data_IF_325680200922
#
_entry.id   IF_325680200922
#
_cell.length_a   1.000
_cell.length_b   1.000
_cell.length_c   1.000
_cell.angle_alpha   90.00
_cell.angle_beta   90.00
_cell.angle_gamma   90.00
#
_symmetry.space_group_name_H-M   'P 1'
#
loop_
_entity.id
_entity.type
_entity.pdbx_description
1 polymer ?
#
# COMPACT_ATOMS: atom_id res chain seq x y z
N UNK A 1 -0.99 -17.80 -10.68
CA UNK A 1 -1.23 -16.54 -11.93
C UNK A 1 -2.62 -16.51 -11.78
N UNK A 2 -3.29 -16.02 -10.91
CA UNK A 2 -4.98 -15.73 -11.47
C UNK A 2 -5.10 -14.66 -11.08
N UNK A 3 -4.95 -13.41 -12.19
CA UNK A 3 -5.26 -12.06 -12.09
C UNK A 3 -6.64 -12.32 -12.36
N UNK A 4 -7.85 -11.78 -12.10
CA UNK A 4 -8.87 -11.70 -12.96
C UNK A 4 -9.56 -10.25 -12.71
N UNK A 5 -10.35 -10.26 -14.21
CA UNK A 5 -11.23 -8.83 -14.52
C UNK A 5 -12.32 -8.86 -13.43
N UNK A 6 -12.71 -8.25 -12.69
CA UNK A 6 -13.75 -8.52 -11.42
C UNK A 6 -14.93 -7.10 -11.80
N UNK A 7 -16.25 -6.99 -11.80
CA UNK A 7 -16.69 -6.07 -11.70
C UNK A 7 -16.46 -4.94 -10.41
N UNK A 8 -16.65 -3.60 -10.59
CA UNK A 8 -16.74 -3.01 -9.41
C UNK A 8 -17.76 -3.23 -8.46
N UNK A 9 -19.15 -3.42 -8.83
CA UNK A 9 -20.19 -3.98 -8.72
C UNK A 9 -20.11 -5.13 -7.34
N UNK A 10 -19.53 -6.30 -7.92
CA UNK A 10 -19.10 -7.59 -7.50
C UNK A 10 -18.07 -7.54 -6.21
N UNK A 11 -17.03 -6.47 -6.53
CA UNK A 11 -16.37 -6.54 -5.56
C UNK A 11 -17.04 -5.72 -4.08
N UNK A 12 -17.83 -4.72 -4.50
CA UNK A 12 -18.56 -3.95 -3.24
C UNK A 12 -19.27 -4.87 -3.03
N UNK A 13 -20.07 -6.13 -3.18
CA UNK A 13 -21.01 -7.20 -2.80
C UNK A 13 -20.54 -7.95 -2.21
N UNK A 14 -19.32 -8.97 -2.27
CA UNK A 14 -18.67 -9.60 -2.26
C UNK A 14 -17.45 -9.43 -0.70
N UNK A 15 -16.66 -9.11 -0.98
CA UNK A 15 -15.81 -8.06 -0.63
C UNK A 15 -15.96 -7.06 0.71
N UNK A 16 -15.07 -7.36 1.56
CA UNK A 16 -15.37 -6.49 3.06
C UNK A 16 -14.10 -5.21 3.42
N UNK A 17 -14.46 -3.89 3.15
CA UNK A 17 -13.38 -3.39 3.91
C UNK A 17 -12.65 -3.67 5.00
N UNK A 18 -11.11 -3.88 5.11
CA UNK A 18 -10.41 -4.52 6.33
C UNK A 18 -10.56 -3.22 7.18
N UNK A 19 -10.42 -2.06 7.03
CA UNK A 19 -10.99 -0.77 8.24
C UNK A 19 -12.21 0.20 7.45
N UNK A 20 -12.55 0.75 8.67
CA UNK A 20 -13.91 2.03 8.07
C UNK A 20 -14.73 1.51 8.33
N UNK A 21 -15.21 0.50 9.01
CA UNK A 21 -16.82 -0.10 9.07
C UNK A 21 -16.82 -1.73 8.39
N UNK A 22 -17.93 -1.97 8.12
CA UNK A 22 -18.84 -3.43 7.61
C UNK A 22 -19.08 -3.29 6.48
N UNK A 23 -19.35 -2.07 5.76
CA UNK A 23 -20.07 -2.00 4.37
C UNK A 23 -18.83 -0.94 3.84
N UNK A 24 -18.70 -1.19 2.76
CA UNK A 24 -18.35 0.44 1.40
C UNK A 24 -18.68 1.47 1.88
N UNK A 25 -20.13 1.39 2.09
CA UNK A 25 -21.15 2.75 2.38
C UNK A 25 -20.64 3.54 3.42
N UNK A 26 -19.84 2.82 4.65
CA UNK A 26 -19.23 3.19 5.73
C UNK A 26 -17.59 3.54 5.38
N UNK A 27 -17.01 2.29 4.74
CA UNK A 27 -15.20 2.76 4.51
C UNK A 27 -14.92 3.67 3.62
N UNK A 28 -15.79 4.04 2.64
CA UNK A 28 -15.36 5.22 1.78
C UNK A 28 -15.28 6.51 2.05
N UNK A 29 -16.34 7.07 2.82
CA UNK A 29 -16.50 8.41 3.81
C UNK A 29 -15.37 8.18 4.32
N UNK A 30 -15.56 7.55 5.64
CA UNK A 30 -13.97 7.31 6.26
C UNK A 30 -12.87 7.17 6.02
N UNK A 31 -12.47 7.08 4.90
CA UNK A 31 -11.08 7.12 3.75
C UNK A 31 -11.29 8.50 3.36
N UNK A 32 -12.30 8.89 2.91
CA UNK A 32 -12.46 10.48 2.62
C UNK A 32 -11.98 11.57 3.80
N UNK A 33 -12.67 10.79 4.96
CA UNK A 33 -12.90 12.53 5.99
C UNK A 33 -11.58 12.63 6.65
N UNK A 34 -10.45 11.38 6.22
CA UNK A 34 -8.88 11.15 6.54
C UNK A 34 -8.07 11.90 5.45
N UNK A 35 -7.57 13.14 5.99
CA UNK A 35 -6.66 13.86 4.59
C UNK A 35 -5.99 13.29 3.66
N UNK A 36 -5.27 12.13 5.02
CA UNK A 36 -4.12 11.53 3.89
C UNK A 36 -4.15 10.44 3.02
N UNK A 37 -5.17 9.60 3.71
CA UNK A 37 -6.18 8.88 2.67
C UNK A 37 -6.90 9.70 2.07
N UNK A 38 -7.81 10.52 1.78
CA UNK A 38 -8.20 11.17 0.98
C UNK A 38 -7.04 11.73 -0.35
N UNK A 39 -5.70 12.28 0.29
CA UNK A 39 -4.75 12.74 -1.00
C UNK A 39 -4.60 11.49 -1.82
N UNK A 40 -4.12 9.75 -0.78
CA UNK A 40 -3.89 8.81 -1.78
C UNK A 40 -4.87 8.37 -2.83
N UNK A 41 -6.35 8.70 -2.90
CA UNK A 41 -7.08 8.49 -3.14
C UNK A 41 -7.71 9.09 -4.64
N UNK A 42 -7.57 10.56 -4.51
CA UNK A 42 -7.08 11.34 -5.89
C UNK A 42 -5.98 11.07 -6.47
N UNK A 43 -4.60 10.81 -5.60
CA UNK A 43 -3.37 10.33 -6.75
C UNK A 43 -3.79 9.24 -7.64
N UNK A 44 -4.74 8.47 -7.04
CA UNK A 44 -4.96 6.98 -7.52
C UNK A 44 -6.49 7.60 -8.89
N UNK A 45 -6.98 8.11 -8.67
CA UNK A 45 -8.39 8.70 -9.55
C UNK A 45 -7.15 9.40 -10.70
N UNK A 46 -6.23 9.88 -10.43
CA UNK A 46 -5.13 11.01 -11.75
C UNK A 46 -4.52 9.77 -12.35
N UNK A 47 -4.20 8.70 -11.59
CA UNK A 47 -3.83 7.41 -12.66
C UNK A 47 -4.59 6.84 -13.36
N UNK A 48 -5.56 6.61 -12.46
CA UNK A 48 -6.85 5.99 -13.41
C UNK A 48 -7.18 6.81 -14.96
N UNK A 49 -7.42 8.23 -14.99
CA UNK A 49 -7.78 9.16 -15.57
C UNK A 49 -6.58 8.67 -17.16
N UNK A 50 -5.57 8.95 -16.47
CA UNK A 50 -3.99 8.75 -17.20
C UNK A 50 -3.85 7.93 -18.18
N UNK A 51 -3.87 6.39 -17.28
CA UNK A 51 -3.55 5.03 -17.73
C UNK A 51 -4.92 4.42 -18.21
N UNK A 52 -5.96 4.65 -17.52
CA UNK A 52 -6.97 3.78 -17.70
C UNK A 52 -7.63 2.52 -16.55
N UNK A 53 -6.61 2.50 -16.36
CA UNK A 53 -6.41 1.29 -14.94
C UNK A 53 -5.29 1.82 -13.86
N UNK A 54 -5.51 0.62 -12.72
CA UNK A 54 -3.87 0.57 -12.23
C UNK A 54 -3.09 0.17 -12.23
N UNK A 55 -1.70 0.26 -11.86
CA UNK A 55 -0.26 -0.26 -12.02
C UNK A 55 -0.98 -1.96 -11.62
N UNK A 56 -1.16 -1.98 -10.44
CA UNK A 56 -1.31 -3.22 -9.36
C UNK A 56 -2.76 -3.78 -9.18
N UNK A 57 -3.15 -4.99 -9.47
CA UNK A 57 -4.48 -5.57 -9.01
C UNK A 57 -4.89 -5.57 -6.90
N UNK A 58 -6.28 -5.40 -6.95
CA UNK A 58 -6.58 -5.88 -5.47
C UNK A 58 -6.01 -7.16 -5.04
N UNK A 59 -5.89 -7.31 -4.15
CA UNK A 59 -5.11 -8.20 -3.22
C UNK A 59 -6.12 -8.80 -2.29
N UNK A 60 -6.52 -9.51 -2.30
CA UNK A 60 -8.06 -10.35 -1.59
C UNK A 60 -7.79 -11.38 -0.54
N UNK A 61 -8.52 -12.00 0.38
CA UNK A 61 -8.23 -13.40 0.96
C UNK A 61 -10.23 -13.53 0.41
N UNK A 62 -10.06 -14.66 -0.29
CA UNK A 62 -11.09 -15.16 -0.85
C UNK A 62 -12.15 -15.76 0.29
N UNK A 63 -11.43 -16.56 1.21
CA UNK A 63 -11.88 -17.26 2.47
C UNK A 63 -12.47 -16.61 3.03
N UNK A 64 -11.98 -15.03 3.80
CA UNK A 64 -12.30 -14.59 4.80
C UNK A 64 -13.00 -13.04 4.23
N UNK A 65 -12.95 -13.24 2.74
CA UNK A 65 -13.29 -12.22 1.79
C UNK A 65 -13.17 -10.76 2.23
N UNK A 66 -11.97 -10.48 2.31
CA UNK A 66 -11.26 -9.46 3.50
C UNK A 66 -10.47 -8.66 1.97
N UNK A 67 -10.48 -7.34 2.05
CA UNK A 67 -9.37 -6.43 1.12
C UNK A 67 -7.71 -6.55 2.02
N UNK A 68 -7.39 -7.69 1.70
CA UNK A 68 -5.52 -7.82 1.84
C UNK A 68 -5.03 -6.49 1.23
N UNK A 69 -5.13 -5.80 0.42
CA UNK A 69 -4.93 -4.49 -0.37
C UNK A 69 -5.48 -3.62 -1.52
N UNK A 70 -5.46 -2.80 -1.70
CA UNK A 70 -6.21 -1.76 -2.95
C UNK A 70 -7.45 -1.34 -2.22
N UNK A 71 -7.98 -0.68 -0.77
CA UNK A 71 -8.91 -0.18 -0.12
C UNK A 71 -8.94 1.28 -1.01
N UNK A 72 -7.72 1.79 -0.96
CA UNK A 72 -7.87 2.98 -1.83
C UNK A 72 -8.09 3.44 -3.12
N UNK A 73 -7.36 2.43 -3.76
CA UNK A 73 -8.34 2.18 -5.52
C UNK A 73 -9.46 1.41 -5.35
N UNK A 74 -10.26 1.09 -4.95
CA UNK A 74 -11.51 0.56 -4.44
C UNK A 74 -11.93 2.36 -4.93
N UNK A 75 -11.76 2.79 -3.44
CA UNK A 75 -12.38 3.77 -3.00
C UNK A 75 -12.24 5.08 -4.18
N UNK A 76 -11.02 4.84 -4.91
CA UNK A 76 -10.68 5.83 -5.80
C UNK A 76 -11.53 5.33 -7.64
N UNK A 77 -11.84 3.94 -8.00
CA UNK A 77 -12.46 3.50 -8.74
C UNK A 77 -13.91 4.26 -8.71
N UNK A 78 -14.75 3.89 -7.04
CA UNK A 78 -16.11 4.01 -6.65
C UNK A 78 -16.19 5.49 -7.64
N UNK A 79 -15.27 6.50 -7.07
CA UNK A 79 -14.99 8.19 -7.18
C UNK A 79 -15.26 8.27 -8.66
N UNK A 80 -14.64 7.36 -9.26
CA UNK A 80 -13.78 7.75 -10.97
C UNK A 80 -15.05 6.83 -12.12
N UNK A 81 -16.02 6.03 -11.49
CA UNK A 81 -17.15 5.38 -11.66
C UNK A 81 -16.41 4.06 -12.86
N UNK A 82 -15.53 3.49 -11.91
CA UNK A 82 -15.18 2.24 -13.13
C UNK A 82 -15.65 0.78 -13.45
N UNK A 83 -15.88 0.48 -13.75
CA UNK A 83 -16.72 -0.25 -13.95
C UNK A 83 -16.60 -2.01 -13.87
N UNK A 84 -15.11 -2.33 -14.03
CA UNK A 84 -14.45 -3.30 -13.08
C UNK A 84 -12.62 -3.07 -12.76
N UNK A 85 -11.97 -3.79 -12.03
CA UNK A 85 -10.87 -4.03 -11.37
C UNK A 85 -10.16 -5.15 -11.38
N UNK A 86 -8.71 -5.13 -11.46
CA UNK A 86 -8.09 -6.34 -11.21
C UNK A 86 -7.98 -7.34 -10.11
N UNK A 87 -7.90 -7.81 -9.70
CA UNK A 87 -8.24 -9.04 -8.74
C UNK A 87 -7.30 -9.98 -8.82
N UNK A 88 -5.85 -9.91 -7.63
CA UNK A 88 -5.55 -11.23 -7.11
C UNK A 88 -6.21 -12.07 -6.04
N UNK A 89 -6.02 -13.02 -5.91
CA UNK A 89 -6.92 -14.03 -4.84
C UNK A 89 -5.74 -14.22 -3.17
N UNK A 90 -4.33 -13.89 -3.64
CA UNK A 90 -3.40 -13.98 -2.55
C UNK A 90 -2.16 -13.33 -3.04
N UNK A 91 -1.42 -12.62 -2.37
CA UNK A 91 0.10 -11.88 -2.84
C UNK A 91 0.68 -12.88 -4.09
N UNK A 92 0.61 -14.17 -3.70
CA UNK A 92 1.46 -15.59 -4.43
C UNK A 92 1.10 -15.52 -5.87
N UNK A 93 -0.25 -14.43 -5.79
CA UNK A 93 -0.76 -14.60 -7.86
C UNK A 93 0.21 -13.71 -8.21
N UNK A 94 0.51 -12.74 -7.78
CA UNK A 94 1.36 -11.20 -8.25
C UNK A 94 2.74 -11.72 -8.64
N UNK A 95 2.92 -11.03 -9.97
CA UNK A 95 4.55 -11.34 -9.74
C UNK A 95 5.31 -10.92 -8.91
N UNK A 96 6.57 -11.83 -8.68
CA UNK A 96 7.54 -11.85 -8.02
C UNK A 96 8.37 -10.25 -7.90
N UNK A 97 7.92 -9.60 -7.19
CA UNK A 97 9.11 -8.14 -7.67
C UNK A 97 9.82 -8.02 -6.16
N UNK A 98 11.02 -7.71 -6.85
CA UNK A 98 12.27 -7.27 -6.34
C UNK A 98 11.37 -6.47 -4.66
N UNK A 99 12.26 -7.11 -3.71
CA UNK A 99 12.33 -5.99 -2.37
C UNK A 99 13.43 -5.98 -1.49
N UNK A 100 13.85 -4.79 -0.78
CA UNK A 100 14.86 -4.65 -0.12
C UNK A 100 14.51 -4.09 1.52
N UNK A 101 15.16 -4.79 2.63
CA UNK A 101 15.22 -4.49 3.53
C UNK A 101 15.77 -3.13 3.59
N UNK A 102 14.86 -2.53 3.94
CA UNK A 102 15.49 -0.96 4.56
C UNK A 102 15.14 -0.46 6.41
N UNK A 103 16.51 -0.47 6.27
CA UNK A 103 16.58 0.36 8.02
C UNK A 103 16.78 1.66 8.21
N UNK A 104 15.34 2.28 9.25
CA UNK A 104 14.84 3.13 9.43
C UNK A 104 15.18 3.92 10.89
N UNK A 105 16.55 4.79 11.31
CA UNK A 105 16.79 5.17 12.31
C UNK A 105 16.10 6.08 12.65
N UNK A 106 15.72 6.19 13.94
CA UNK A 106 14.59 7.23 15.01
C UNK A 106 14.92 7.53 15.79
N UNK A 107 14.83 8.71 16.68
CA UNK A 107 15.35 8.97 18.16
C UNK A 107 14.35 8.29 19.02
N UNK A 108 12.87 8.07 18.56
CA UNK A 108 12.28 7.39 19.65
C UNK A 108 10.71 6.93 18.80
N UNK A 109 10.06 5.33 18.93
CA UNK A 109 9.02 5.03 18.28
C UNK A 109 8.31 4.82 19.37
N UNK A 110 7.16 5.42 19.77
CA UNK A 110 5.64 5.43 20.29
C UNK A 110 4.81 4.67 19.47
N UNK A 111 3.73 3.92 19.93
CA UNK A 111 2.72 3.51 19.41
C UNK A 111 1.92 4.64 18.41
N UNK A 112 1.66 5.55 18.88
CA UNK A 112 1.29 6.45 17.82
C UNK A 112 2.02 7.03 16.72
N UNK A 113 3.61 6.72 16.90
CA UNK A 113 4.46 7.03 15.86
C UNK A 113 4.38 6.00 15.11
N UNK A 114 4.29 4.77 15.55
CA UNK A 114 4.67 3.52 14.84
C UNK A 114 3.04 3.72 13.84
N UNK A 115 1.95 4.14 14.20
CA UNK A 115 0.27 4.12 13.54
C UNK A 115 0.65 5.16 12.32
N UNK A 116 0.89 5.86 12.77
CA UNK A 116 1.63 6.83 11.71
C UNK A 116 2.43 6.56 10.50
N UNK A 117 3.53 5.97 10.84
CA UNK A 117 4.40 5.57 10.11
C UNK A 117 4.01 4.68 8.88
N UNK A 118 3.36 3.10 9.54
CA UNK A 118 2.52 2.28 8.84
C UNK A 118 1.57 3.24 8.19
N UNK A 119 0.97 4.19 8.38
CA UNK A 119 -0.53 5.21 7.03
C UNK A 119 0.34 5.59 6.46
N UNK A 120 1.52 6.17 6.64
CA UNK A 120 2.28 6.88 5.36
C UNK A 120 3.53 5.81 4.63
N UNK A 121 3.95 5.14 5.09
CA UNK A 121 5.03 3.88 4.32
C UNK A 121 4.80 2.45 3.91
N UNK A 122 3.13 2.45 4.22
CA UNK A 122 2.97 0.94 3.70
C UNK A 122 2.45 1.09 2.67
N UNK A 123 1.86 2.10 1.69
CA UNK A 123 1.78 1.95 0.58
C UNK A 123 2.07 3.49 -0.38
N UNK A 124 2.40 3.45 -1.37
CA UNK A 124 2.47 4.89 -1.81
C UNK A 124 3.00 4.85 -3.04
N UNK A 125 2.88 5.82 -4.00
CA UNK A 125 2.93 6.33 -4.90
C UNK A 125 4.58 6.00 -5.03
N UNK A 126 5.85 5.10 -6.14
CA UNK A 126 7.30 5.91 -6.28
C UNK A 126 7.48 5.04 -7.66
N UNK A 127 8.42 6.03 -8.19
CA UNK A 127 9.07 6.05 -9.46
C UNK A 127 8.96 4.70 -10.23
N UNK A 128 8.02 4.78 -11.10
CA UNK A 128 7.62 3.26 -12.25
C UNK A 128 6.40 2.43 -11.64
N UNK A 129 5.37 3.42 -10.26
CA UNK A 129 4.37 2.34 -9.82
C UNK A 129 4.13 2.50 -8.59
N UNK A 130 3.38 1.54 -7.86
CA UNK A 130 3.44 1.93 -6.63
C UNK A 130 4.28 0.82 -5.90
N UNK A 131 4.77 1.40 -4.62
CA UNK A 131 5.12 0.28 -3.87
C UNK A 131 4.63 0.23 -2.64
N UNK A 132 4.94 -1.06 -2.15
CA UNK A 132 4.21 -1.47 -1.17
C UNK A 132 5.03 -2.21 0.02
N UNK A 133 4.46 -2.10 1.07
CA UNK A 133 5.88 -2.51 1.88
C UNK A 133 4.87 -4.16 2.69
N UNK A 134 5.73 -5.25 2.57
CA UNK A 134 5.25 -6.50 2.91
C UNK A 134 4.83 -6.70 4.37
N UNK A 135 5.76 -6.00 5.28
CA UNK A 135 6.08 -5.97 6.53
C UNK A 135 6.97 -5.02 7.46
N UNK A 136 6.54 -4.52 8.52
CA UNK A 136 6.97 -3.29 9.18
C UNK A 136 7.72 -3.49 10.26
N UNK A 137 8.72 -3.76 10.77
CA UNK A 137 9.20 -4.22 11.97
C UNK A 137 9.86 -2.59 12.82
N UNK A 138 8.82 -2.47 14.10
CA UNK A 138 9.11 -1.10 14.97
C UNK A 138 9.90 -1.94 16.11
N UNK A 139 11.36 -1.35 16.16
CA UNK A 139 12.21 -1.44 17.57
C UNK A 139 11.88 -0.13 18.45
N UNK A 140 12.86 -0.04 19.46
CA UNK A 140 12.87 1.37 20.27
C UNK A 140 13.86 2.47 19.64
N UNK A 141 14.41 2.23 18.18
CA UNK A 141 14.98 3.43 17.75
C UNK A 141 15.02 3.36 16.41
N UNK A 142 14.47 2.26 16.21
CA UNK A 142 14.28 1.77 14.61
C UNK A 142 13.18 1.48 13.62
N UNK A 143 12.70 1.55 12.80
CA UNK A 143 11.86 0.90 12.17
C UNK A 143 12.52 0.22 10.80
N UNK A 144 12.77 -1.42 10.69
CA UNK A 144 12.97 -1.97 9.32
C UNK A 144 11.55 -2.47 8.94
N UNK A 145 11.86 -3.11 7.10
CA UNK A 145 10.57 -3.37 6.59
C UNK A 145 11.18 -3.87 4.76
N UNK A 146 10.13 -4.68 4.87
CA UNK A 146 10.42 -4.75 3.48
C UNK A 146 9.36 -3.89 2.33
N UNK A 147 10.04 -3.13 1.10
CA UNK A 147 9.23 -2.47 0.09
C UNK A 147 9.39 -3.37 -1.03
N UNK A 148 8.93 -2.85 -1.84
CA UNK A 148 8.74 -3.10 -3.22
C UNK A 148 9.82 -2.08 -3.86
N UNK A 149 10.63 -2.76 -4.43
CA UNK A 149 11.58 -1.71 -4.80
C UNK A 149 12.14 -1.72 -6.49
N UNK A 150 11.87 -1.37 -7.77
CA UNK A 150 12.32 -1.55 -8.88
C UNK A 150 13.85 -1.40 -9.07
N UNK A 151 14.86 -2.09 -9.66
CA UNK A 151 16.02 -2.59 -9.98
C UNK A 151 16.74 -0.39 -10.42
N UNK A 152 17.61 -0.75 -9.40
CA UNK A 152 18.33 0.90 -9.41
C UNK A 152 17.81 1.79 -8.84
N UNK A 153 16.75 1.35 -7.48
CA UNK A 153 16.11 3.13 -7.15
C UNK A 153 15.88 2.43 -5.72
N UNK A 154 16.66 1.43 -5.33
CA UNK A 154 17.03 1.52 -3.35
C UNK A 154 16.85 2.94 -3.00
N UNK A 155 18.15 3.57 -3.22
CA UNK A 155 18.37 4.39 -2.69
C UNK A 155 17.41 5.57 -2.45
N UNK A 156 16.90 5.83 -4.06
CA UNK A 156 15.64 6.40 -3.85
C UNK A 156 14.17 6.01 -2.84
N UNK A 157 14.17 5.07 -2.76
CA UNK A 157 13.26 4.54 -2.04
C UNK A 157 13.25 4.78 -1.19
N UNK A 158 14.74 4.72 -0.53
CA UNK A 158 15.28 5.45 1.27
C UNK A 158 15.02 6.67 1.62
N UNK A 159 15.39 7.28 0.13
CA UNK A 159 14.73 8.79 0.21
C UNK A 159 13.69 9.24 0.29
N UNK A 160 13.04 8.46 -0.63
CA UNK A 160 10.85 8.58 -0.51
C UNK A 160 10.88 8.36 0.71
N UNK A 161 11.05 7.02 1.52
CA UNK A 161 10.87 6.72 3.17
C UNK A 161 11.12 7.78 4.14
N UNK A 162 11.87 8.94 3.77
CA UNK A 162 12.07 9.70 4.44
C UNK A 162 11.38 11.31 4.44
N UNK A 163 11.46 11.31 3.24
CA UNK A 163 10.37 12.46 2.85
C UNK A 163 9.21 12.54 3.32
N UNK A 164 8.77 11.46 3.30
CA UNK A 164 7.22 10.91 3.65
C UNK A 164 7.20 10.83 5.12
N UNK A 165 7.79 10.23 5.89
CA UNK A 165 7.84 10.40 7.19
C UNK A 165 8.02 11.90 7.32
N UNK A 166 8.97 12.73 7.19
CA UNK A 166 8.80 14.29 7.67
C UNK A 166 7.71 14.76 7.39
N UNK A 167 6.95 14.96 5.81
CA UNK A 167 6.15 14.92 6.26
C UNK A 167 4.80 15.00 6.75
N UNK A 168 5.05 13.51 7.34
CA UNK A 168 3.92 13.32 8.37
C UNK A 168 4.92 13.44 10.21
N UNK A 169 5.43 14.63 9.93
CA UNK A 169 6.35 15.07 11.22
C UNK A 169 6.90 14.15 11.95
N UNK A 170 7.50 12.85 11.61
CA UNK A 170 8.64 11.94 11.85
C UNK A 170 10.06 12.13 11.05
N UNK A 171 10.95 12.07 12.09
CA UNK A 171 12.33 12.75 12.00
C UNK A 171 12.77 10.85 11.41
N UNK A 172 12.93 10.38 10.39
CA UNK A 172 13.58 9.33 10.12
C UNK A 172 15.03 9.51 9.17
N UNK A 173 16.20 8.63 9.19
CA UNK A 173 17.53 8.15 8.29
C UNK A 173 17.44 7.18 7.96
N UNK A 174 17.84 7.12 6.45
CA UNK A 174 18.32 6.03 6.03
C UNK A 174 19.58 5.20 6.77
N UNK A 175 19.58 4.40 7.29
CA UNK A 175 20.88 3.36 8.18
C UNK A 175 21.44 2.39 6.62
N UNK A 176 20.72 1.16 6.43
CA UNK A 176 20.79 1.12 5.43
C UNK A 176 19.37 0.30 4.87
N UNK A 177 19.94 -0.19 3.37
CA UNK A 177 19.05 -0.73 2.55
C UNK A 177 20.40 -1.97 2.06
N UNK A 178 19.43 -3.27 1.97
CA UNK A 178 19.93 -4.34 1.32
C UNK A 178 18.75 -5.05 0.51
N UNK A 179 19.13 -5.68 -0.74
CA UNK A 179 18.65 -6.47 -1.66
C UNK A 179 18.10 -7.57 -1.05
N UNK A 180 16.99 -8.03 -0.96
CA UNK A 180 16.55 -9.43 -0.39
C UNK A 180 16.15 -10.44 -1.23
N UNK A 181 17.63 -11.23 -1.65
CA UNK A 181 18.06 -12.47 -2.16
C UNK A 181 17.41 -13.19 -1.94
N UNK A 182 16.35 -14.07 -2.66
CA UNK A 182 15.83 -15.41 -2.43
C UNK A 182 14.68 -15.68 -1.56
N UNK A 183 13.41 -16.83 -2.04
CA UNK A 183 12.35 -16.56 -1.14
C UNK A 183 12.87 -17.57 0.24
N UNK A 184 12.58 -16.42 0.98
CA UNK A 184 12.50 -17.54 2.66
C UNK A 184 11.71 -17.26 3.51
N UNK A 185 11.03 -18.18 4.24
CA UNK A 185 9.48 -18.49 4.51
C UNK A 185 8.54 -17.93 5.34
N UNK A 186 7.26 -18.32 4.52
CA UNK A 186 6.54 -18.30 5.90
C UNK A 186 5.97 -17.14 5.99
#
# INVERSE_FOLDING_TARGET
MTVRRVTLAEILSFYRPAVGGDTWEQAIPDLLADPDDARIVDLLRSELVAHGDFAEPIVVDQQDRDILNGMHRIAAAVLNRQSALDVADTYADLPEKRRVLVVLGAEALSAAVVDRLTKVLWSFPFAGGWTNCDVMFPGDGRVSGWWHCPDGRDRALGDELVIRAAEAGIRLTVESITEVTGADPG
#
